data_IF_384729272212
#
_entry.id   IF_384729272212
#
_cell.length_a   1.000
_cell.length_b   1.000
_cell.length_c   1.000
_cell.angle_alpha   90.00
_cell.angle_beta   90.00
_cell.angle_gamma   90.00
#
_symmetry.space_group_name_H-M   'P 1'
#
loop_
_entity.id
_entity.type
_entity.pdbx_description
1 polymer ?
#
# COMPACT_ATOMS: atom_id res chain seq x y z
N UNK A 1 -12.54 -3.05 0.34
CA UNK A 1 -12.46 -2.21 1.11
C UNK A 1 -12.02 -2.67 2.22
N UNK A 2 -11.16 -1.49 2.88
CA UNK A 2 -9.77 -2.05 3.59
C UNK A 2 -10.37 -2.31 5.11
N UNK A 3 -11.49 -1.42 5.43
CA UNK A 3 -12.06 -2.02 7.09
C UNK A 3 -12.90 -3.34 6.75
N UNK A 4 -13.60 -3.55 5.57
CA UNK A 4 -13.85 -5.09 5.59
C UNK A 4 -13.46 -6.22 5.43
N UNK A 5 -11.73 -6.02 4.70
CA UNK A 5 -10.93 -7.06 4.55
C UNK A 5 -10.11 -6.80 6.06
N UNK A 6 -10.00 -6.01 6.45
CA UNK A 6 -9.15 -6.16 7.95
C UNK A 6 -10.17 -6.83 8.94
N UNK A 7 -11.27 -6.54 8.90
CA UNK A 7 -12.18 -7.85 9.66
C UNK A 7 -12.12 -8.82 9.43
N UNK A 8 -11.39 -9.59 8.20
CA UNK A 8 -11.24 -10.93 7.53
C UNK A 8 -10.49 -11.46 8.58
N UNK A 9 -9.21 -10.34 8.23
CA UNK A 9 -7.96 -11.04 9.06
C UNK A 9 -8.26 -11.05 10.50
N UNK A 10 -8.93 -9.88 10.80
CA UNK A 10 -9.57 -9.98 12.69
C UNK A 10 -10.29 -11.28 12.94
N UNK A 11 -11.18 -11.77 12.06
CA UNK A 11 -11.75 -12.81 11.77
C UNK A 11 -11.12 -14.31 12.09
N UNK A 12 -9.92 -14.07 11.19
CA UNK A 12 -8.94 -15.27 11.11
C UNK A 12 -9.29 -16.03 9.88
N UNK A 13 -10.42 -15.44 8.81
CA UNK A 13 -10.73 -15.93 7.48
C UNK A 13 -9.63 -14.94 6.05
N UNK A 14 -8.78 -14.32 7.16
CA UNK A 14 -7.44 -13.61 5.90
C UNK A 14 -6.09 -13.83 7.14
N UNK A 15 -5.22 -14.00 6.12
CA UNK A 15 -3.76 -14.01 6.85
C UNK A 15 -3.31 -12.43 6.91
N UNK A 16 -3.64 -11.94 6.02
CA UNK A 16 -3.40 -11.00 5.79
C UNK A 16 -3.79 -9.79 4.84
N UNK A 17 -3.82 -8.40 4.25
CA UNK A 17 -4.58 -7.43 3.79
C UNK A 17 -3.13 -6.42 3.13
N UNK A 18 -2.88 -6.40 1.56
CA UNK A 18 -2.29 -5.30 1.53
C UNK A 18 -2.30 -4.76 0.46
N UNK A 19 -1.91 -3.35 0.50
CA UNK A 19 -1.83 -2.10 -0.24
C UNK A 19 -0.90 -1.90 -0.54
N UNK A 20 -0.29 -1.74 -1.93
CA UNK A 20 1.30 -0.87 -1.93
C UNK A 20 0.74 0.11 -2.96
N UNK A 21 -0.05 0.73 -3.57
CA UNK A 21 -0.43 1.92 -4.12
C UNK A 21 0.39 3.13 -4.03
N UNK A 22 -0.22 3.63 -3.07
CA UNK A 22 0.64 4.95 -2.67
C UNK A 22 2.36 4.95 -2.56
N UNK A 23 2.81 3.75 -2.29
CA UNK A 23 4.29 3.41 -2.70
C UNK A 23 4.55 3.61 -4.00
N UNK A 24 4.09 2.38 -5.02
CA UNK A 24 4.52 2.17 -6.19
C UNK A 24 4.57 3.42 -6.52
N UNK A 25 3.36 4.37 -6.55
CA UNK A 25 2.67 5.80 -6.58
C UNK A 25 4.57 6.54 -6.51
N UNK A 26 5.13 6.52 -5.43
CA UNK A 26 5.73 7.59 -5.05
C UNK A 26 7.11 7.39 -5.42
N UNK A 27 7.65 5.51 -5.68
CA UNK A 27 8.49 5.10 -6.07
C UNK A 27 8.67 4.72 -7.39
N UNK A 28 7.63 4.54 -8.49
CA UNK A 28 7.93 3.92 -9.97
C UNK A 28 7.78 5.10 -10.91
N UNK A 29 8.37 5.72 -11.68
CA UNK A 29 8.47 6.34 -12.61
C UNK A 29 7.19 6.83 -13.35
N UNK A 30 6.24 7.87 -13.85
CA UNK A 30 5.20 7.65 -14.50
C UNK A 30 4.21 6.81 -14.21
N UNK A 31 4.40 6.15 -13.06
CA UNK A 31 3.07 5.67 -12.33
C UNK A 31 2.14 5.77 -12.18
N UNK A 32 2.20 7.35 -11.34
CA UNK A 32 1.47 8.09 -10.95
C UNK A 32 0.07 8.48 -12.17
N UNK A 33 0.80 8.55 -13.15
CA UNK A 33 -0.44 8.84 -14.51
C UNK A 33 -1.42 7.72 -14.99
N UNK A 34 -0.08 5.78 -14.56
CA UNK A 34 -1.16 5.00 -15.03
C UNK A 34 -2.40 5.00 -13.47
N UNK A 35 -2.09 5.46 -12.61
CA UNK A 35 -3.33 4.87 -11.83
C UNK A 35 -3.95 6.13 -12.00
N UNK A 36 -3.78 7.41 -12.61
CA UNK A 36 -5.11 8.35 -12.81
C UNK A 36 -6.04 7.90 -14.02
N UNK A 37 -5.29 7.39 -15.00
CA UNK A 37 -6.37 6.84 -16.37
C UNK A 37 -7.03 5.64 -15.51
N UNK A 38 -6.43 4.71 -14.87
CA UNK A 38 -7.49 3.40 -14.40
C UNK A 38 -8.25 3.81 -13.78
N UNK A 39 -7.96 5.11 -12.62
CA UNK A 39 -9.19 5.75 -11.59
C UNK A 39 -9.63 6.95 -12.01
N UNK A 40 -9.99 7.47 -13.56
CA UNK A 40 -10.58 8.10 -14.42
C UNK A 40 -10.36 9.23 -14.07
N UNK A 41 -9.06 10.02 -13.80
CA UNK A 41 -8.54 11.53 -13.46
C UNK A 41 -8.29 11.16 -11.72
N UNK A 42 -8.39 9.97 -11.25
CA UNK A 42 -8.04 10.21 -9.53
C UNK A 42 -7.36 8.98 -9.36
N UNK A 43 -6.75 9.35 -8.61
CA UNK A 43 -5.83 8.43 -7.87
C UNK A 43 -6.16 7.56 -6.55
N UNK A 44 -6.87 6.68 -6.49
CA UNK A 44 -7.90 6.02 -6.25
C UNK A 44 -6.56 4.57 -4.85
N UNK A 45 -6.55 5.26 -3.51
CA UNK A 45 -5.84 4.52 -2.59
C UNK A 45 -6.64 4.94 -1.54
N UNK A 46 -6.69 3.86 -0.26
CA UNK A 46 -6.26 4.61 1.24
C UNK A 46 -6.61 5.71 1.54
N UNK A 47 -7.54 6.16 2.42
CA UNK A 47 -7.47 7.45 3.09
C UNK A 47 -7.10 6.92 4.67
N UNK A 48 -6.61 7.80 5.39
CA UNK A 48 -6.47 7.44 6.78
C UNK A 48 -7.62 7.51 7.80
N UNK A 49 -8.93 7.79 7.20
CA UNK A 49 -10.32 7.20 8.00
C UNK A 49 -10.11 5.96 7.51
N UNK A 50 -9.97 5.43 5.88
CA UNK A 50 -10.45 4.38 5.70
C UNK A 50 -10.09 3.09 6.82
N UNK A 51 -8.78 3.44 7.61
CA UNK A 51 -7.40 2.36 7.89
C UNK A 51 -7.98 2.89 9.28
N UNK A 52 -7.75 3.83 10.02
CA UNK A 52 -7.47 3.89 11.29
C UNK A 52 -8.36 2.98 12.73
N UNK A 53 -9.64 3.16 12.39
CA UNK A 53 -10.59 1.78 12.97
C UNK A 53 -10.23 0.65 13.32
N UNK A 54 -9.82 0.07 11.89
CA UNK A 54 -9.72 -1.50 11.70
C UNK A 54 -8.17 -1.78 12.30
N UNK A 55 -7.46 -0.50 11.86
CA UNK A 55 -6.07 -1.06 12.40
C UNK A 55 -5.94 -1.07 13.77
N UNK A 56 -6.25 0.12 14.38
CA UNK A 56 -6.43 -0.04 15.90
C UNK A 56 -6.55 -1.35 16.38
N UNK A 57 -8.42 -2.27 15.90
CA UNK A 57 -8.55 -3.26 16.27
C UNK A 57 -7.93 -4.47 15.92
N UNK A 58 -7.08 -4.71 15.14
CA UNK A 58 -5.96 -5.71 14.68
C UNK A 58 -5.01 -5.50 15.46
N UNK A 59 -4.23 -4.31 15.84
CA UNK A 59 -3.08 -4.00 16.61
C UNK A 59 -3.58 -4.62 18.12
N UNK A 60 -4.91 -4.68 18.69
CA UNK A 60 -5.27 -4.92 19.95
C UNK A 60 -5.35 -6.34 19.75
N UNK A 61 -5.64 -7.42 18.47
CA UNK A 61 -5.63 -8.34 18.22
C UNK A 61 -4.37 -8.52 17.98
N UNK A 62 -3.40 -8.39 18.62
CA UNK A 62 -1.46 -8.66 17.88
C UNK A 62 -1.56 -9.22 16.55
N UNK A 63 -2.17 -8.43 15.73
CA UNK A 63 -1.92 -8.03 14.26
C UNK A 63 -0.43 -7.22 14.13
N UNK A 64 0.16 -7.69 13.30
CA UNK A 64 1.26 -6.34 12.31
C UNK A 64 0.38 -5.35 11.60
N UNK A 65 0.91 -4.22 11.92
CA UNK A 65 0.19 -3.07 11.31
C UNK A 65 1.46 -2.43 10.97
N UNK A 66 1.63 -2.00 9.69
CA UNK A 66 2.31 -0.97 9.33
C UNK A 66 2.20 -0.10 7.37
N UNK A 67 2.99 0.74 7.13
CA UNK A 67 2.86 0.93 5.53
C UNK A 67 3.45 -0.02 4.81
N UNK A 68 3.46 0.13 3.62
CA UNK A 68 4.52 -0.72 2.81
C UNK A 68 5.82 -0.43 2.67
N UNK A 69 6.58 0.27 3.48
CA UNK A 69 8.02 0.50 4.20
C UNK A 69 8.05 -0.32 5.10
N UNK A 70 7.40 -0.58 5.82
CA UNK A 70 7.32 -1.20 7.23
C UNK A 70 7.15 0.09 8.35
N UNK A 71 6.89 1.11 7.97
CA UNK A 71 7.10 2.16 9.24
C UNK A 71 5.49 2.29 10.15
N UNK A 72 5.31 2.54 11.23
CA UNK A 72 3.81 2.54 11.77
C UNK A 72 2.98 3.95 11.06
N UNK A 73 1.78 3.68 11.61
CA UNK A 73 0.64 4.37 10.69
C UNK A 73 0.53 5.72 11.37
N UNK A 74 0.43 5.56 12.82
CA UNK A 74 0.23 6.04 13.73
C UNK A 74 0.50 7.96 13.51
N UNK A 75 1.64 8.15 12.79
CA UNK A 75 2.47 9.33 12.75
C UNK A 75 1.89 10.55 11.54
N UNK A 76 0.57 9.88 10.79
CA UNK A 76 -0.22 10.87 9.80
C UNK A 76 -1.67 10.63 10.22
N UNK A 77 -1.50 12.15 9.83
CA UNK A 77 -3.14 12.97 9.75
C UNK A 77 -4.34 12.45 9.81
N UNK A 78 -5.47 12.41 10.44
CA UNK A 78 -6.56 11.25 10.56
C UNK A 78 -7.20 11.88 9.34
N UNK A 79 -7.16 13.27 9.17
CA UNK A 79 -8.45 14.19 8.64
C UNK A 79 -7.65 14.64 7.56
N UNK A 80 -8.39 14.72 6.32
CA UNK A 80 -7.83 15.38 5.18
C UNK A 80 -7.48 14.29 3.67
N UNK A 81 -7.40 15.25 2.96
CA UNK A 81 -7.94 14.44 1.27
C UNK A 81 -7.09 14.86 0.18
N UNK A 82 -6.72 14.11 -0.81
CA UNK A 82 -5.78 14.21 -2.20
C UNK A 82 -4.37 13.51 -1.82
N UNK A 83 -3.57 13.22 -2.63
CA UNK A 83 -2.51 12.24 -2.69
C UNK A 83 -2.04 12.36 -1.42
N UNK A 84 -1.61 13.27 -0.56
CA UNK A 84 -0.46 13.42 0.39
C UNK A 84 -1.49 12.46 2.11
N UNK A 85 -2.79 12.53 1.99
CA UNK A 85 -3.09 11.85 2.54
C UNK A 85 -3.86 10.37 2.61
N UNK A 86 -3.04 9.45 1.26
CA UNK A 86 -3.29 8.54 0.83
C UNK A 86 -2.32 7.45 1.45
N UNK A 87 -2.47 6.17 2.00
CA UNK A 87 -1.65 5.55 2.54
C UNK A 87 -1.36 4.16 2.25
N UNK A 88 -0.78 3.44 2.32
CA UNK A 88 -0.22 1.83 1.63
C UNK A 88 -0.32 1.73 3.14
N UNK A 89 -0.21 0.44 2.97
CA UNK A 89 -1.28 -0.44 4.55
C UNK A 89 -0.49 -2.31 4.00
N UNK A 90 0.29 -2.47 5.35
CA UNK A 90 0.31 -4.59 5.20
C UNK A 90 -0.27 -4.84 6.58
N UNK A 91 -0.77 -5.52 6.84
CA UNK A 91 -1.53 -5.87 8.21
C UNK A 91 -1.92 -7.53 7.53
N UNK A 92 -1.03 -7.94 8.99
CA UNK A 92 -0.59 -9.50 8.74
C UNK A 92 -0.62 -10.34 9.85
N UNK A 93 -1.56 -11.44 10.07
CA UNK A 93 -1.70 -12.20 11.31
C UNK A 93 0.01 -12.40 12.06
N UNK A 94 0.92 -11.73 11.65
CA UNK A 94 2.24 -12.47 12.76
C UNK A 94 3.61 -11.45 12.01
N UNK A 95 4.62 -11.47 12.71
CA UNK A 95 5.70 -10.81 11.88
C UNK A 95 5.85 -11.57 10.89
N UNK A 96 6.43 -12.99 11.08
CA UNK A 96 7.02 -13.47 9.82
C UNK A 96 6.45 -13.55 8.49
N UNK A 97 4.92 -13.68 8.30
CA UNK A 97 4.46 -13.10 7.40
C UNK A 97 4.24 -11.83 6.59
N UNK A 98 4.61 -10.90 7.80
CA UNK A 98 4.51 -9.30 7.66
C UNK A 98 5.85 -9.06 7.19
N UNK A 99 7.07 -9.79 7.54
CA UNK A 99 8.19 -9.28 6.70
C UNK A 99 8.14 -9.81 5.65
N UNK A 100 7.89 -11.28 5.48
CA UNK A 100 8.26 -11.63 4.02
C UNK A 100 6.77 -11.16 2.63
N UNK A 101 6.07 -10.66 3.04
CA UNK A 101 4.85 -9.77 2.23
C UNK A 101 5.91 -8.15 1.92
N UNK A 102 7.04 -7.80 2.96
CA UNK A 102 7.44 -6.57 2.59
C UNK A 102 8.60 -6.94 1.16
N UNK A 103 9.28 -7.88 1.84
CA UNK A 103 10.10 -8.17 0.97
C UNK A 103 9.43 -8.63 -0.22
N UNK A 104 8.69 -9.24 -0.13
CA UNK A 104 7.95 -9.37 -1.65
C UNK A 104 7.36 -8.06 -2.52
N UNK A 105 6.96 -7.12 -1.78
CA UNK A 105 6.53 -5.49 -1.86
C UNK A 105 7.35 -5.32 -2.86
N UNK A 106 9.34 -5.07 -2.33
CA UNK A 106 9.80 -4.29 -2.35
C UNK A 106 10.53 -5.35 -3.71
N UNK A 107 10.31 -6.40 -3.86
CA UNK A 107 10.67 -6.98 -4.75
C UNK A 107 9.57 -6.73 -6.12
N UNK A 108 9.05 -6.73 -6.07
CA UNK A 108 7.94 -6.40 -7.16
C UNK A 108 8.00 -4.48 -7.29
N UNK A 109 8.21 -3.80 -6.63
CA UNK A 109 8.83 -2.34 -6.88
C UNK A 109 9.81 -3.09 -7.99
N UNK A 110 11.00 -3.51 -7.64
CA UNK A 110 12.47 -3.12 -8.00
C UNK A 110 11.93 -3.75 -9.16
N UNK A 111 10.80 -4.88 -9.63
CA UNK A 111 10.96 -5.40 -11.25
C UNK A 111 10.20 -4.16 -11.94
N UNK A 112 9.11 -3.57 -11.58
CA UNK A 112 8.15 -2.74 -12.18
C UNK A 112 9.26 -1.10 -12.00
N UNK A 113 10.46 -0.65 -11.45
CA UNK A 113 11.06 -0.14 -11.89
C UNK A 113 12.31 -0.42 -12.75
N UNK A 114 12.46 -0.98 -12.48
CA UNK A 114 13.81 -1.82 -13.94
C UNK A 114 13.03 -1.85 -15.78
N UNK A 115 11.37 -2.19 -15.40
CA UNK A 115 10.64 -2.47 -16.46
C UNK A 115 10.38 -1.09 -17.09
N UNK A 116 10.15 0.15 -16.45
CA UNK A 116 10.30 1.52 -16.54
C UNK A 116 11.30 2.22 -17.05
N UNK A 117 12.54 1.98 -16.89
CA UNK A 117 14.15 1.68 -16.89
C UNK A 117 14.24 2.06 -18.55
N UNK A 118 13.50 0.32 -18.79
CA UNK A 118 14.28 -0.19 -20.64
C UNK A 118 13.01 0.82 -21.04
N UNK A 119 11.87 1.04 -20.75
CA UNK A 119 10.45 1.67 -21.77
C UNK A 119 11.30 3.05 -21.76
N UNK A 120 11.60 3.72 -21.09
CA UNK A 120 12.26 5.29 -21.24
C UNK A 120 13.74 5.31 -21.92
N UNK A 121 14.27 4.49 -21.62
CA UNK A 121 16.03 3.87 -22.73
C UNK A 121 15.48 3.40 -24.37
N UNK A 122 14.37 2.72 -24.33
CA UNK A 122 13.77 2.59 -25.75
C UNK A 122 13.09 3.64 -26.57
N UNK A 123 12.85 4.68 -25.67
CA UNK A 123 12.08 6.33 -26.26
C UNK A 123 12.71 7.04 -26.89
N UNK A 124 14.13 6.95 -25.85
CA UNK A 124 14.90 8.07 -25.86
C UNK A 124 16.33 7.48 -27.45
N UNK A 125 16.14 6.27 -27.92
CA UNK A 125 16.68 5.88 -28.94
C UNK A 125 16.43 5.81 -30.44
N UNK A 126 14.86 6.67 -30.38
CA UNK A 126 14.51 6.67 -31.58
C UNK A 126 14.40 8.31 -32.21
#
# INVERSE_FOLDING_TARGET
SAAFDMTRLLTGQLDAYVEPGPRIIAEVPGMREQFEIVGGGAVLNNSPYDLAAAALCLEEAGAIVTDCGGEPLSGRPLLGSGADFQMSIVAAANPRLHSAILEAVDDGIGRLTAAEGVSEAAVRGR
#
